data_IF_540898952146
#
_entry.id   IF_540898952146
#
_cell.length_a   1.000
_cell.length_b   1.000
_cell.length_c   1.000
_cell.angle_alpha   90.00
_cell.angle_beta   90.00
_cell.angle_gamma   90.00
#
_symmetry.space_group_name_H-M   'P 1'
#
loop_
_entity.id
_entity.type
_entity.pdbx_description
1 polymer ?
#
# COMPACT_ATOMS: atom_id res chain seq x y z
N UNK A 1 10.14 20.41 0.87
CA UNK A 1 8.91 20.13 0.92
C UNK A 1 8.22 19.14 -0.36
N UNK A 2 9.48 19.18 -1.94
CA UNK A 2 9.19 18.56 -2.72
C UNK A 2 10.18 16.76 -2.64
N UNK A 3 10.87 16.79 -1.68
CA UNK A 3 11.34 15.24 -1.31
C UNK A 3 10.85 14.51 -1.28
N UNK A 4 9.52 14.34 -0.89
CA UNK A 4 8.42 13.06 -0.76
C UNK A 4 8.05 12.92 -2.07
N UNK A 5 7.93 14.22 -3.09
CA UNK A 5 6.94 14.19 -4.36
C UNK A 5 7.81 13.46 -5.63
N UNK A 6 9.41 13.96 -5.26
CA UNK A 6 10.52 13.02 -6.07
C UNK A 6 9.93 11.84 -6.02
N UNK A 7 10.06 11.18 -4.46
CA UNK A 7 10.22 9.48 -4.37
C UNK A 7 9.24 8.74 -5.00
N UNK A 8 8.22 9.53 -5.18
CA UNK A 8 6.88 8.71 -5.31
C UNK A 8 6.77 8.45 -6.77
N UNK A 9 7.42 9.68 -7.47
CA UNK A 9 7.59 9.76 -8.72
C UNK A 9 8.79 9.07 -9.12
N UNK A 10 9.57 8.69 -8.53
CA UNK A 10 10.94 7.09 -8.70
C UNK A 10 11.10 6.27 -7.94
N UNK A 11 9.98 5.85 -6.63
CA UNK A 11 10.09 4.71 -6.11
C UNK A 11 8.45 4.54 -5.98
N UNK A 12 8.44 2.65 -5.93
CA UNK A 12 7.39 2.67 -5.36
C UNK A 12 7.43 1.86 -3.57
N UNK A 13 6.07 2.35 -3.23
CA UNK A 13 5.74 2.52 -2.01
C UNK A 13 4.76 1.19 -1.01
N UNK A 14 5.65 0.39 0.00
CA UNK A 14 4.49 -0.21 0.85
C UNK A 14 3.85 0.59 1.78
N UNK A 15 2.43 0.53 2.11
CA UNK A 15 2.22 1.13 3.64
C UNK A 15 1.62 0.30 4.54
N UNK A 16 1.70 0.03 5.52
CA UNK A 16 1.99 -0.71 6.72
C UNK A 16 1.11 -0.26 7.37
N UNK A 17 0.09 -0.71 8.21
CA UNK A 17 -0.45 -0.36 9.71
C UNK A 17 -1.74 0.86 9.29
N UNK A 18 -2.01 1.23 7.79
CA UNK A 18 -2.16 2.41 7.90
C UNK A 18 -3.84 2.56 7.76
N UNK A 19 -4.45 1.34 7.90
CA UNK A 19 -6.45 0.90 7.56
C UNK A 19 -7.19 1.69 8.22
N UNK A 20 -6.93 1.91 9.31
CA UNK A 20 -7.77 3.17 10.24
C UNK A 20 -7.34 4.30 10.16
N UNK A 21 -6.07 4.35 9.71
CA UNK A 21 -5.56 6.19 10.36
C UNK A 21 -5.48 6.75 8.88
N UNK A 22 -6.08 6.21 7.62
CA UNK A 22 -6.31 6.76 6.31
C UNK A 22 -7.20 8.31 6.50
N UNK A 23 -7.92 8.52 7.64
CA UNK A 23 -8.68 9.67 7.99
C UNK A 23 -7.39 10.62 8.58
N UNK A 24 -6.19 10.38 8.69
CA UNK A 24 -5.23 11.65 8.74
C UNK A 24 -4.88 11.83 7.86
N UNK A 25 -5.15 13.68 7.43
CA UNK A 25 -4.93 14.28 6.40
C UNK A 25 -3.34 14.21 5.58
N UNK A 26 -2.65 13.02 6.12
CA UNK A 26 -1.41 12.95 5.70
C UNK A 26 -1.67 12.32 4.39
N UNK A 27 -2.25 10.86 4.75
CA UNK A 27 -2.34 9.85 3.62
C UNK A 27 -3.00 11.01 2.23
N UNK A 28 -3.71 11.86 2.76
CA UNK A 28 -4.99 12.18 1.63
C UNK A 28 -4.12 13.86 1.29
N UNK A 29 -3.26 13.72 1.84
CA UNK A 29 -1.80 15.00 0.86
C UNK A 29 -0.78 14.55 0.43
N UNK A 30 -0.76 13.29 0.53
CA UNK A 30 0.28 12.22 -0.39
C UNK A 30 -0.62 11.57 -1.12
N UNK A 31 -1.52 11.50 -1.74
CA UNK A 31 -2.53 11.57 -2.80
C UNK A 31 -2.55 12.58 -3.68
N UNK A 32 -3.13 13.60 -3.23
CA UNK A 32 -3.25 14.89 -4.06
C UNK A 32 -1.80 15.57 -4.90
N UNK A 33 -0.70 15.04 -4.11
CA UNK A 33 0.56 15.58 -4.91
C UNK A 33 0.99 14.58 -6.04
N UNK A 34 0.81 13.68 -5.52
CA UNK A 34 1.40 12.47 -6.43
C UNK A 34 0.56 12.27 -8.12
N UNK A 35 -0.50 12.40 -8.26
CA UNK A 35 -1.91 12.12 -9.20
C UNK A 35 -1.47 13.45 -10.37
N UNK A 36 -0.58 14.69 -10.35
CA UNK A 36 -0.12 15.35 -11.52
C UNK A 36 0.33 14.73 -12.79
N UNK A 37 1.64 13.41 -12.03
CA UNK A 37 2.07 12.53 -13.09
C UNK A 37 1.61 11.37 -13.00
N UNK A 38 0.71 11.03 -14.08
CA UNK A 38 1.10 9.36 -14.45
C UNK A 38 1.96 8.52 -14.05
N UNK A 39 2.39 8.23 -12.77
CA UNK A 39 3.74 7.51 -12.57
C UNK A 39 3.27 5.94 -13.11
N UNK A 40 4.13 5.42 -13.82
CA UNK A 40 3.65 3.80 -13.84
C UNK A 40 4.34 2.97 -12.85
N UNK A 41 4.42 3.29 -12.01
CA UNK A 41 5.08 2.85 -10.09
C UNK A 41 3.70 2.34 -9.23
N UNK A 42 3.34 1.12 -9.27
CA UNK A 42 2.55 0.61 -8.36
C UNK A 42 2.71 1.03 -6.94
N UNK A 43 2.11 1.60 -6.23
CA UNK A 43 2.00 1.01 -4.80
C UNK A 43 1.20 0.64 -4.06
N UNK A 44 1.60 -0.12 -2.98
CA UNK A 44 0.63 -1.01 -2.14
C UNK A 44 0.63 -0.69 -0.83
N UNK A 45 -0.52 -1.16 -0.50
CA UNK A 45 -1.16 -0.93 0.96
C UNK A 45 -1.40 -2.23 1.59
N UNK A 46 -0.89 -2.65 2.24
CA UNK A 46 -1.09 -4.08 3.60
C UNK A 46 -1.65 -3.87 4.69
N UNK A 47 -3.25 -4.44 4.29
CA UNK A 47 -3.81 -4.20 5.86
C UNK A 47 -4.78 -5.68 6.25
N UNK A 48 -5.01 -5.56 7.05
CA UNK A 48 -5.65 -6.78 8.12
C UNK A 48 -7.38 -6.61 7.61
N UNK A 49 -7.78 -7.64 6.91
CA UNK A 49 -9.09 -7.62 6.52
C UNK A 49 -10.06 -8.42 7.57
N UNK A 50 -10.21 -7.24 8.41
CA UNK A 50 -11.64 -8.06 9.55
C UNK A 50 -12.68 -7.87 8.95
N UNK A 51 -12.80 -7.09 7.67
CA UNK A 51 -14.87 -7.33 7.37
C UNK A 51 -14.60 -6.91 5.86
N UNK A 52 -15.47 -7.86 4.85
CA UNK A 52 -15.15 -7.58 4.14
C UNK A 52 -15.86 -6.26 3.00
N UNK A 53 -16.83 -6.09 3.49
CA UNK A 53 -17.00 -4.84 2.99
C UNK A 53 -16.28 -3.49 3.23
N UNK A 54 -16.27 -3.37 4.29
CA UNK A 54 -14.95 -2.09 4.30
C UNK A 54 -13.29 -2.44 4.09
N UNK A 55 -12.89 -3.73 3.74
CA UNK A 55 -12.22 -3.91 2.94
C UNK A 55 -12.11 -3.63 1.27
N UNK A 56 -13.70 -4.12 0.56
CA UNK A 56 -13.59 -3.42 -0.66
C UNK A 56 -13.79 -1.91 -0.90
N UNK A 57 -14.48 -1.07 0.20
CA UNK A 57 -14.86 0.50 0.18
C UNK A 57 -13.14 0.68 0.40
N UNK A 58 -12.53 0.04 0.83
CA UNK A 58 -10.98 0.74 1.47
C UNK A 58 -9.99 0.66 0.29
N UNK A 59 -10.40 -0.85 -0.45
CA UNK A 59 -10.03 -1.09 -2.06
C UNK A 59 -10.07 0.38 -2.72
N UNK A 60 -11.45 0.19 -2.95
CA UNK A 60 -12.08 0.92 -4.39
C UNK A 60 -11.57 2.54 -4.01
N UNK A 61 -11.60 3.48 -2.78
CA UNK A 61 -11.48 4.69 -2.35
C UNK A 61 -9.59 4.57 -2.53
N UNK A 62 -8.75 3.79 -2.38
CA UNK A 62 -7.35 4.11 -2.21
C UNK A 62 -7.18 3.03 -3.76
N UNK A 63 -7.62 2.52 -4.81
CA UNK A 63 -7.08 2.21 -6.29
C UNK A 63 -7.60 3.38 -7.29
N UNK A 64 -8.35 4.94 -6.54
CA UNK A 64 -8.67 6.32 -7.17
C UNK A 64 -7.24 7.07 -7.06
N UNK A 65 -6.65 6.99 -5.96
CA UNK A 65 -5.43 7.02 -5.66
C UNK A 65 -3.72 6.01 -5.84
N UNK A 66 -4.06 5.50 -7.03
CA UNK A 66 -3.07 4.47 -7.72
C UNK A 66 -2.31 4.05 -6.76
N UNK A 67 -3.20 3.04 -5.41
CA UNK A 67 -2.50 2.58 -4.36
C UNK A 67 -3.38 1.15 -4.05
N UNK A 68 -3.05 -0.23 -4.41
CA UNK A 68 -3.52 -1.19 -4.31
C UNK A 68 -3.60 -1.84 -3.12
N UNK A 69 -4.64 -1.78 -2.51
CA UNK A 69 -4.59 -2.22 -1.18
C UNK A 69 -4.74 -4.24 -1.55
N UNK A 70 -4.16 -5.09 -0.27
CA UNK A 70 -3.68 -6.24 -0.58
C UNK A 70 -4.28 -6.51 1.22
N UNK A 71 -4.48 -7.75 1.15
CA UNK A 71 -4.49 -8.12 2.50
C UNK A 71 -3.47 -9.18 3.06
N UNK A 72 -2.94 -9.12 3.99
CA UNK A 72 -2.14 -10.20 4.80
C UNK A 72 -2.67 -11.12 5.63
N UNK A 73 -4.14 -11.24 5.40
CA UNK A 73 -5.04 -12.13 6.32
C UNK A 73 -6.16 -11.48 7.11
N UNK A 74 -6.54 -12.17 8.17
CA UNK A 74 -8.01 -12.24 8.87
C UNK A 74 -7.48 -12.21 10.36
N UNK A 75 -5.91 -12.10 10.56
CA UNK A 75 -5.94 -11.53 11.95
C UNK A 75 -4.10 -11.78 12.03
N UNK A 76 -4.36 -10.65 12.70
CA UNK A 76 -2.83 -10.14 13.04
C UNK A 76 -1.28 -10.85 13.27
N UNK A 77 -1.92 -11.89 13.72
CA UNK A 77 -1.00 -13.45 13.64
C UNK A 77 0.07 -13.77 12.43
N UNK A 78 -0.78 -13.60 11.41
CA UNK A 78 -0.82 -13.91 10.15
C UNK A 78 0.45 -12.99 9.19
N UNK A 79 0.37 -12.06 10.05
CA UNK A 79 1.40 -10.73 9.55
C UNK A 79 2.84 -11.25 9.26
N UNK A 80 3.13 -11.89 10.02
CA UNK A 80 4.56 -12.46 10.43
C UNK A 80 4.87 -13.42 9.17
N UNK A 81 3.98 -14.45 8.95
CA UNK A 81 3.81 -15.49 8.02
C UNK A 81 3.65 -14.57 6.77
N UNK A 82 2.91 -14.11 6.25
CA UNK A 82 2.90 -13.26 5.12
C UNK A 82 4.07 -12.31 4.72
N UNK A 83 4.84 -11.95 5.87
CA UNK A 83 6.30 -10.62 5.33
C UNK A 83 7.16 -12.00 5.20
N UNK A 84 7.32 -13.29 5.60
CA UNK A 84 8.38 -14.10 5.35
C UNK A 84 7.99 -14.69 4.32
N UNK A 85 6.91 -15.40 4.28
CA UNK A 85 6.86 -15.25 2.51
C UNK A 85 6.63 -14.80 1.55
N UNK A 86 6.51 -13.77 1.55
CA UNK A 86 6.57 -12.01 0.77
C UNK A 86 8.51 -12.28 0.88
N UNK A 87 8.96 -12.02 1.44
CA UNK A 87 10.43 -12.38 1.70
C UNK A 87 11.03 -13.29 0.92
N UNK A 88 10.57 -14.45 1.41
CA UNK A 88 10.98 -15.65 0.27
C UNK A 88 10.99 -15.91 -1.18
N UNK A 89 9.69 -15.43 -1.18
CA UNK A 89 9.32 -15.09 -2.42
C UNK A 89 10.26 -14.59 -3.65
N UNK A 90 10.08 -12.81 -3.00
CA UNK A 90 11.39 -11.83 -3.51
C UNK A 90 12.50 -12.65 -3.80
N UNK A 91 13.22 -13.47 -2.63
CA UNK A 91 14.39 -14.24 -2.47
C UNK A 91 14.50 -14.96 -3.41
N UNK A 92 13.89 -16.04 -3.68
CA UNK A 92 13.33 -16.72 -4.70
C UNK A 92 13.17 -15.95 -6.43
N UNK A 93 12.84 -15.05 -6.29
CA UNK A 93 12.43 -14.02 -7.51
C UNK A 93 13.77 -13.14 -7.86
N UNK A 94 14.83 -13.36 -7.06
CA UNK A 94 16.57 -13.14 -7.59
C UNK A 94 16.11 -13.70 -9.02
N UNK A 95 15.99 -12.92 -10.33
CA UNK A 95 16.51 -13.38 -11.37
C UNK A 95 17.97 -13.13 -11.35
N UNK A 96 19.07 -14.24 -12.25
CA UNK A 96 20.16 -14.33 -12.38
C UNK A 96 21.16 -13.08 -11.96
#
# INVERSE_FOLDING_TARGET
QEVIQNLYQTKSFLFLGCGETLRDQIFQALSLYTVKNKVDLEHYMLVLKENEDHFFKLQADMLLHGIKVVSYGDCFKQFLEYVQDLTTQICKHRSP
#
